data_IF_926885544351
#
_entry.id   IF_926885544351
#
_cell.length_a   1.000
_cell.length_b   1.000
_cell.length_c   1.000
_cell.angle_alpha   90.00
_cell.angle_beta   90.00
_cell.angle_gamma   90.00
#
_symmetry.space_group_name_H-M   'P 1'
#
loop_
_entity.id
_entity.type
_entity.pdbx_description
1 polymer ?
#
# COMPACT_ATOMS: atom_id res chain seq x y z
N UNK A 1 16.53 -5.40 22.19
CA UNK A 1 15.83 -5.60 20.94
C UNK A 1 15.08 -4.62 19.84
N UNK A 2 15.65 -4.74 18.88
CA UNK A 2 15.50 -3.40 17.79
C UNK A 2 14.15 -3.54 17.95
N UNK A 3 13.10 -2.49 18.30
CA UNK A 3 12.15 -2.12 18.19
C UNK A 3 12.13 -1.51 16.76
N UNK A 4 11.41 -2.49 15.54
CA UNK A 4 10.86 -2.00 13.30
C UNK A 4 10.35 -0.61 14.84
N UNK A 5 10.47 0.96 14.01
CA UNK A 5 9.84 1.93 14.03
C UNK A 5 8.50 1.24 12.79
N UNK A 6 7.18 1.83 13.13
CA UNK A 6 6.69 1.72 12.30
C UNK A 6 6.44 2.30 10.68
N UNK A 7 7.51 3.28 10.79
CA UNK A 7 7.93 3.94 9.81
C UNK A 7 8.83 2.72 8.83
N UNK A 8 9.63 2.33 9.37
CA UNK A 8 10.49 0.78 8.82
C UNK A 8 9.51 -0.05 8.44
N UNK A 9 8.65 -0.39 9.60
CA UNK A 9 7.61 -1.84 9.06
C UNK A 9 6.81 -1.34 7.54
N UNK A 10 6.89 -0.26 7.83
CA UNK A 10 5.79 0.79 6.46
C UNK A 10 6.65 0.52 5.39
N UNK A 11 8.09 0.76 5.41
CA UNK A 11 8.75 0.93 4.53
C UNK A 11 9.44 -0.41 3.70
N UNK A 12 9.52 -1.35 5.08
CA UNK A 12 9.64 -2.95 4.25
C UNK A 12 8.45 -3.43 3.49
N UNK A 13 6.86 -3.28 4.29
CA UNK A 13 5.98 -3.08 3.24
C UNK A 13 5.84 -2.39 1.95
N UNK A 14 6.20 -1.34 2.06
CA UNK A 14 5.86 -1.04 0.70
C UNK A 14 7.01 -1.36 -0.28
N UNK A 15 8.02 -1.55 0.05
CA UNK A 15 9.03 -2.15 -0.64
C UNK A 15 8.83 -3.47 -0.94
N UNK A 16 7.85 -4.17 -0.51
CA UNK A 16 7.45 -5.30 -0.94
C UNK A 16 5.99 -5.42 -2.00
N UNK A 17 5.83 -4.37 -2.11
CA UNK A 17 4.71 -4.09 -2.84
C UNK A 17 5.01 -3.19 -3.98
N UNK A 18 6.10 -2.33 -4.02
CA UNK A 18 6.69 -1.65 -5.35
C UNK A 18 7.57 -2.46 -5.68
N UNK A 19 7.30 -3.34 -6.54
CA UNK A 19 7.84 -4.40 -7.37
C UNK A 19 8.94 -3.63 -8.66
N UNK A 20 7.89 -2.58 -9.14
CA UNK A 20 9.26 -2.35 -10.00
C UNK A 20 10.18 -0.97 -9.85
N UNK A 21 9.85 -0.95 -8.38
CA UNK A 21 11.07 -0.14 -7.55
C UNK A 21 10.89 1.51 -7.95
N UNK A 22 9.20 1.94 -8.41
CA UNK A 22 9.05 3.31 -9.02
C UNK A 22 8.94 3.94 -7.80
N UNK A 23 9.05 4.25 -6.27
CA UNK A 23 8.96 4.64 -5.63
C UNK A 23 7.47 5.46 -5.39
N UNK A 24 6.54 4.63 -5.99
CA UNK A 24 4.61 5.07 -5.92
C UNK A 24 3.99 2.90 -6.14
N UNK A 25 2.98 3.10 -5.62
CA UNK A 25 2.03 1.83 -5.80
C UNK A 25 1.21 2.38 -6.03
N UNK A 26 1.15 1.71 -7.66
CA UNK A 26 -0.32 1.45 -8.65
C UNK A 26 -1.38 0.76 -7.67
N UNK A 27 -2.37 1.05 -8.06
CA UNK A 27 -3.65 0.17 -7.83
C UNK A 27 -3.63 -1.52 -7.80
N UNK A 28 -2.53 -2.01 -9.12
CA UNK A 28 -2.71 -2.79 -9.52
C UNK A 28 -1.25 -3.46 -8.16
N UNK A 29 -0.39 -2.72 -8.19
CA UNK A 29 0.99 -3.70 -7.36
C UNK A 29 -0.07 -4.26 -6.10
N UNK A 30 -0.91 -2.88 -5.08
CA UNK A 30 -1.70 -2.77 -4.50
C UNK A 30 -2.57 -4.21 -4.46
N UNK A 31 -2.97 -4.53 -5.81
CA UNK A 31 -4.02 -5.26 -5.91
C UNK A 31 -3.37 -6.92 -5.98
N UNK A 32 -2.25 -7.06 -6.42
CA UNK A 32 -0.96 -8.22 -6.70
C UNK A 32 -0.85 -8.17 -4.87
N UNK A 33 -0.63 -7.74 -4.87
CA UNK A 33 -0.02 -8.09 -2.94
C UNK A 33 -1.46 -8.26 -1.84
N UNK A 34 -2.46 -7.52 -2.20
CA UNK A 34 -4.17 -7.81 -1.48
C UNK A 34 -4.41 -9.40 -1.71
N UNK A 35 -3.76 -9.41 -2.72
CA UNK A 35 -4.54 -10.63 -3.26
C UNK A 35 -3.15 -12.27 -2.89
N UNK A 36 -2.22 -11.68 -2.87
CA UNK A 36 -0.95 -12.35 -2.14
C UNK A 36 -1.13 -13.39 -0.90
N UNK A 37 -1.12 -14.83 -1.29
CA UNK A 37 -1.79 -15.99 -0.10
C UNK A 37 -0.98 -15.24 1.51
N UNK A 38 0.26 -14.81 1.42
CA UNK A 38 1.28 -14.72 2.38
C UNK A 38 0.31 -13.22 3.33
N UNK A 39 -0.49 -12.41 3.18
CA UNK A 39 -0.97 -11.58 3.55
C UNK A 39 -2.42 -12.11 3.56
N UNK A 40 -2.57 -12.81 5.11
CA UNK A 40 -4.11 -13.05 5.80
C UNK A 40 -5.30 -12.50 5.20
N UNK A 41 -5.31 -11.94 4.35
CA UNK A 41 -6.21 -11.15 3.28
C UNK A 41 -7.68 -12.63 3.05
N UNK A 42 -8.19 -12.94 3.59
CA UNK A 42 -9.31 -13.96 3.61
C UNK A 42 -10.35 -14.11 2.17
N UNK A 43 -10.61 -12.72 1.52
CA UNK A 43 -10.83 -12.05 0.05
C UNK A 43 -10.02 -12.00 -0.74
N UNK A 44 -10.37 -12.42 -2.08
CA UNK A 44 -9.93 -12.01 -2.73
C UNK A 44 -10.03 -10.44 -3.55
N UNK A 45 -9.44 -9.39 -3.18
CA UNK A 45 -10.24 -8.00 -4.15
C UNK A 45 -10.32 -7.73 -5.52
N UNK A 46 -10.81 -6.91 -5.87
CA UNK A 46 -11.00 -7.04 -7.48
C UNK A 46 -10.35 -5.33 -7.73
N UNK A 47 -9.76 -5.31 -9.03
CA UNK A 47 -8.87 -4.11 -9.16
C UNK A 47 -10.02 -2.70 -8.74
N UNK A 48 -11.25 -3.20 -8.86
CA UNK A 48 -12.32 -1.62 -8.88
C UNK A 48 -12.36 -1.65 -7.21
N UNK A 49 -12.16 -2.33 -6.09
CA UNK A 49 -12.56 -1.99 -5.00
C UNK A 49 -10.86 -1.18 -4.57
N UNK A 50 -9.79 -2.07 -5.08
CA UNK A 50 -8.34 -1.48 -4.65
C UNK A 50 -8.26 -0.02 -5.18
N UNK A 51 -8.60 0.25 -6.30
CA UNK A 51 -8.65 1.93 -7.39
C UNK A 51 -9.61 2.57 -6.06
N UNK A 52 -10.79 2.40 -5.81
CA UNK A 52 -11.62 3.15 -4.49
C UNK A 52 -10.93 3.17 -3.95
N UNK A 53 -9.67 2.31 -2.73
CA UNK A 53 -8.73 2.63 -1.58
C UNK A 53 -7.84 3.38 -2.27
N UNK A 54 -7.45 3.24 -3.88
CA UNK A 54 -6.11 4.07 -3.86
C UNK A 54 -6.79 5.76 -4.23
N UNK A 55 -8.16 5.92 -4.71
CA UNK A 55 -8.40 7.16 -5.32
C UNK A 55 -8.72 7.62 -3.65
N UNK A 56 -9.25 6.95 -2.81
CA UNK A 56 -9.45 7.49 -1.82
C UNK A 56 -8.29 7.65 -0.98
N UNK A 57 -6.99 7.79 -0.65
CA UNK A 57 -5.47 7.68 -0.15
C UNK A 57 -5.25 8.79 -1.22
N UNK A 58 -5.15 8.64 -2.06
CA UNK A 58 -4.53 9.25 -3.67
C UNK A 58 -4.61 10.93 -3.51
N UNK A 59 -4.08 11.86 -2.83
CA UNK A 59 -4.20 13.05 -2.63
C UNK A 59 -3.93 13.88 -3.86
N UNK A 60 -3.04 13.56 -4.42
CA UNK A 60 -1.87 14.11 -5.31
C UNK A 60 -3.11 13.91 -6.73
N UNK A 61 -3.62 13.29 -6.86
CA UNK A 61 -4.77 12.78 -8.06
C UNK A 61 -3.84 11.76 -9.26
N UNK A 62 -2.77 11.53 -9.26
CA UNK A 62 -1.95 10.52 -10.10
C UNK A 62 -2.51 9.16 -10.18
N UNK A 63 -3.22 8.76 -9.62
CA UNK A 63 -3.83 7.70 -9.56
C UNK A 63 -3.02 6.35 -9.18
N UNK A 64 -1.78 7.00 -8.25
CA UNK A 64 -1.13 6.14 -7.67
C UNK A 64 -1.10 6.42 -6.17
N UNK A 65 0.02 5.88 -5.35
CA UNK A 65 -0.40 6.37 -3.72
C UNK A 65 1.29 6.31 -3.46
N UNK A 66 2.13 7.62 -3.07
CA UNK A 66 3.29 7.19 -2.97
C UNK A 66 3.86 7.49 -1.42
N UNK A 67 4.78 7.43 -1.17
CA UNK A 67 5.42 6.64 0.27
C UNK A 67 4.65 7.42 1.33
N UNK A 68 4.81 8.77 0.99
CA UNK A 68 4.34 9.86 2.09
C UNK A 68 2.42 9.69 1.94
N UNK A 69 1.56 9.41 1.29
CA UNK A 69 0.12 9.24 1.27
C UNK A 69 0.37 7.95 1.81
N UNK A 70 0.80 6.57 1.78
CA UNK A 70 0.86 5.70 2.53
C UNK A 70 0.64 5.89 3.96
N UNK A 71 1.98 6.37 4.03
CA UNK A 71 2.26 6.88 5.49
C UNK A 71 1.21 7.67 6.10
N UNK A 72 0.56 8.73 5.80
CA UNK A 72 -0.56 9.79 6.30
C UNK A 72 -1.36 9.02 6.12
N UNK A 73 -1.91 7.98 5.64
CA UNK A 73 -3.28 7.23 5.92
C UNK A 73 -3.07 6.07 6.91
N UNK A 74 -1.57 5.41 6.83
CA UNK A 74 -1.43 4.40 8.16
C UNK A 74 -1.24 5.33 9.24
N UNK A 75 -0.83 6.28 9.70
CA UNK A 75 -0.57 7.70 10.61
C UNK A 75 -2.28 8.17 11.30
N UNK A 76 -3.16 8.07 10.17
CA UNK A 76 -3.92 9.06 10.24
C UNK A 76 -5.15 7.94 10.68
N UNK A 77 -5.11 6.00 10.78
CA UNK A 77 -6.35 5.60 11.19
C UNK A 77 -5.57 4.89 12.36
N UNK A 78 -4.69 5.11 13.00
CA UNK A 78 -4.32 4.53 14.14
C UNK A 78 -4.57 5.75 15.70
#
# INVERSE_FOLDING_TARGET
MAQKTKEETLLDLFKAIDTDNSGTLTAKEILAVLNNPNLKSPKKHTLKEVEALVASIDTSGDGKVDFKEFLQVFKSHM
#
